data_IF_464412912731
#
_entry.id   IF_464412912731
#
_cell.length_a   1.000
_cell.length_b   1.000
_cell.length_c   1.000
_cell.angle_alpha   90.00
_cell.angle_beta   90.00
_cell.angle_gamma   90.00
#
_symmetry.space_group_name_H-M   'P 1'
#
loop_
_entity.id
_entity.type
_entity.pdbx_description
1 polymer ?
#
# COMPACT_ATOMS: atom_id res chain seq x y z
N UNK A 1 -23.24 43.46 33.92
CA UNK A 1 -22.19 42.78 33.30
C UNK A 1 -22.32 41.40 32.94
N UNK A 2 -22.77 40.94 34.66
CA UNK A 2 -22.48 39.42 34.93
C UNK A 2 -23.72 38.81 33.96
N UNK A 3 -24.51 39.12 33.84
CA UNK A 3 -25.64 38.88 32.52
C UNK A 3 -25.71 38.56 31.55
N UNK A 4 -24.74 39.69 30.66
CA UNK A 4 -24.42 39.73 29.39
C UNK A 4 -23.68 38.67 29.33
N UNK A 5 -22.30 38.78 30.05
CA UNK A 5 -21.34 37.53 30.37
C UNK A 5 -21.70 36.39 30.23
N UNK A 6 -22.90 35.77 30.62
CA UNK A 6 -23.57 34.59 30.62
C UNK A 6 -24.58 34.08 29.38
N UNK A 7 -25.15 35.25 29.11
CA UNK A 7 -25.88 35.11 27.29
C UNK A 7 -24.53 34.89 26.14
N UNK A 8 -23.48 35.35 26.63
CA UNK A 8 -22.49 35.11 25.26
C UNK A 8 -21.65 34.22 25.52
N UNK A 9 -21.53 33.25 26.61
CA UNK A 9 -21.14 31.74 27.01
C UNK A 9 -22.14 30.80 26.67
N UNK A 10 -23.64 31.18 26.61
CA UNK A 10 -24.31 30.02 26.51
C UNK A 10 -24.69 30.33 24.73
N UNK A 11 -24.31 31.38 24.25
CA UNK A 11 -24.80 31.21 22.31
C UNK A 11 -23.49 30.68 21.99
N UNK A 12 -21.85 30.22 22.67
CA UNK A 12 -20.81 29.68 22.18
C UNK A 12 -20.93 28.93 22.64
N UNK A 13 -21.73 28.00 22.82
CA UNK A 13 -22.13 26.76 22.94
C UNK A 13 -22.64 26.08 22.48
N UNK A 14 -23.48 26.78 21.65
CA UNK A 14 -24.47 26.14 20.61
C UNK A 14 -23.93 26.31 18.88
N UNK A 15 -23.37 26.63 18.95
CA UNK A 15 -22.33 27.01 17.61
C UNK A 15 -20.99 25.61 17.38
N UNK A 16 -20.83 24.59 17.88
CA UNK A 16 -19.75 23.75 17.79
C UNK A 16 -20.37 22.58 16.49
N UNK A 17 -19.62 22.62 15.35
CA UNK A 17 -19.98 22.32 14.53
C UNK A 17 -19.60 20.36 15.01
N UNK A 18 -21.39 19.65 14.73
CA UNK A 18 -21.35 18.53 15.03
C UNK A 18 -20.63 17.91 13.78
N UNK A 19 -19.83 17.56 14.02
CA UNK A 19 -19.03 16.66 12.79
C UNK A 19 -19.59 15.58 13.19
N UNK A 20 -20.38 15.36 12.02
CA UNK A 20 -21.16 14.28 11.16
C UNK A 20 -20.03 13.66 10.41
N UNK A 21 -19.53 12.47 11.40
CA UNK A 21 -18.92 11.74 10.46
C UNK A 21 -19.69 10.00 10.17
N UNK A 22 -20.64 10.72 9.27
CA UNK A 22 -21.66 10.47 8.27
C UNK A 22 -21.18 8.59 7.53
N UNK A 23 -20.72 7.83 8.37
CA UNK A 23 -20.23 6.64 7.58
C UNK A 23 -21.24 5.54 7.53
N UNK A 24 -22.55 5.95 7.08
CA UNK A 24 -23.62 5.01 7.18
C UNK A 24 -23.05 3.88 5.83
N UNK A 25 -22.46 2.98 6.18
CA UNK A 25 -22.34 1.98 5.23
C UNK A 25 -24.15 1.10 5.12
N UNK A 26 -24.71 2.20 4.93
CA UNK A 26 -26.01 2.04 4.42
C UNK A 26 -26.17 1.77 3.02
N UNK A 27 -26.59 0.91 2.65
CA UNK A 27 -26.71 0.16 0.77
C UNK A 27 -27.90 0.86 0.41
N UNK A 28 -27.27 1.94 0.15
CA UNK A 28 -28.60 3.10 -0.60
C UNK A 28 -28.24 2.90 -2.19
N UNK A 29 -27.39 2.19 -2.60
CA UNK A 29 -27.10 1.91 -3.45
C UNK A 29 -26.39 3.00 -4.54
N UNK A 30 -25.94 4.15 -4.22
CA UNK A 30 -25.94 5.78 -4.32
C UNK A 30 -23.65 5.83 -4.44
N UNK A 31 -23.40 4.53 -5.06
CA UNK A 31 -21.82 4.49 -5.53
C UNK A 31 -21.93 4.47 -7.16
N UNK A 32 -20.99 5.82 -7.19
CA UNK A 32 -20.55 5.77 -8.89
C UNK A 32 -19.25 5.20 -8.95
N UNK A 33 -19.52 3.52 -8.97
CA UNK A 33 -18.18 2.50 -9.15
C UNK A 33 -16.61 3.40 -9.45
N UNK A 34 -16.78 3.75 -11.17
CA UNK A 34 -15.85 4.64 -11.06
C UNK A 34 -15.34 5.84 -10.24
N UNK A 35 -16.07 6.43 -9.53
CA UNK A 35 -15.23 7.28 -8.87
C UNK A 35 -14.60 6.47 -7.25
N UNK A 36 -15.14 5.27 -7.05
CA UNK A 36 -13.93 4.39 -5.89
C UNK A 36 -12.77 4.12 -6.78
N UNK A 37 -12.91 3.21 -7.76
CA UNK A 37 -12.05 3.32 -9.09
C UNK A 37 -11.10 4.34 -8.60
N UNK A 38 -10.91 5.36 -9.32
CA UNK A 38 -10.33 6.81 -9.65
C UNK A 38 -10.04 7.08 -8.08
N UNK A 39 -10.90 7.16 -7.17
CA UNK A 39 -9.87 7.64 -5.77
C UNK A 39 -8.93 6.54 -5.37
N UNK A 40 -8.81 5.26 -5.27
CA UNK A 40 -8.12 3.91 -5.50
C UNK A 40 -7.34 4.41 -6.38
N UNK A 41 -7.03 4.97 -7.21
CA UNK A 41 -5.81 5.33 -7.86
C UNK A 41 -5.05 6.54 -7.66
N UNK A 42 -5.95 7.17 -7.34
CA UNK A 42 -5.04 8.56 -6.53
C UNK A 42 -4.28 8.31 -5.49
N UNK A 43 -4.60 7.98 -4.55
CA UNK A 43 -4.27 7.22 -3.14
C UNK A 43 -3.03 6.17 -3.97
N UNK A 44 -3.06 5.76 -4.97
CA UNK A 44 -1.76 4.61 -4.74
C UNK A 44 -1.04 5.48 -5.67
N UNK A 45 -1.25 6.81 -6.51
CA UNK A 45 -0.20 7.83 -7.27
C UNK A 45 0.05 8.73 -6.25
N UNK A 46 -1.00 8.87 -4.87
CA UNK A 46 0.31 9.85 -3.86
C UNK A 46 1.16 8.49 -3.40
N UNK A 47 0.83 7.68 -2.72
CA UNK A 47 2.02 7.10 -2.33
C UNK A 47 2.91 6.71 -3.05
N UNK A 48 2.60 6.61 -4.31
CA UNK A 48 4.39 6.34 -4.98
C UNK A 48 5.26 7.48 -5.15
N UNK A 49 4.17 8.86 -5.05
CA UNK A 49 5.12 9.90 -5.15
C UNK A 49 5.79 10.12 -3.70
N UNK A 50 4.94 9.53 -2.99
CA UNK A 50 5.84 9.92 -1.35
C UNK A 50 6.81 8.80 -0.80
N UNK A 51 7.13 7.61 -1.74
CA UNK A 51 7.95 6.82 -1.75
C UNK A 51 9.09 7.35 -2.79
N UNK A 52 8.85 7.68 -3.69
CA UNK A 52 9.68 8.41 -4.63
C UNK A 52 10.90 9.57 -3.91
N UNK A 53 9.63 10.83 -3.13
CA UNK A 53 10.26 11.73 -2.46
C UNK A 53 11.26 11.06 -0.96
N UNK A 54 10.48 10.26 -0.22
CA UNK A 54 11.49 9.43 0.67
C UNK A 54 12.58 9.33 0.37
N UNK A 55 12.82 8.48 -1.08
CA UNK A 55 14.10 8.29 -1.28
C UNK A 55 15.26 9.01 -2.22
N UNK A 56 14.67 10.24 -2.40
CA UNK A 56 15.22 11.83 -2.42
C UNK A 56 16.24 12.71 -1.83
N UNK A 57 15.03 12.13 -0.73
CA UNK A 57 15.37 13.84 0.32
C UNK A 57 16.66 13.14 1.12
N UNK A 58 17.79 14.27 1.44
CA UNK A 58 18.67 13.99 2.27
C UNK A 58 17.99 14.53 3.76
N UNK A 59 19.06 14.42 5.37
CA UNK A 59 18.32 14.38 6.27
C UNK A 59 19.11 15.68 6.87
N UNK A 60 19.86 16.37 6.01
CA UNK A 60 20.75 17.26 6.29
C UNK A 60 20.23 18.92 7.17
N UNK A 61 18.95 18.81 6.93
CA UNK A 61 18.25 20.30 7.39
C UNK A 61 17.20 19.80 8.01
N UNK A 62 16.73 20.42 9.16
CA UNK A 62 15.55 20.41 10.35
C UNK A 62 14.70 20.75 8.96
N UNK A 63 14.45 21.57 8.11
CA UNK A 63 13.08 21.43 6.68
C UNK A 63 13.09 20.53 6.02
N UNK A 64 14.45 19.86 5.72
CA UNK A 64 14.08 18.38 4.92
C UNK A 64 13.33 17.12 6.16
N UNK A 65 14.03 17.34 7.12
CA UNK A 65 13.26 16.18 7.90
C UNK A 65 12.16 16.22 8.24
N UNK A 66 11.53 17.65 8.78
CA UNK A 66 10.63 18.04 8.71
C UNK A 66 9.37 17.30 7.59
N UNK A 67 9.65 17.76 5.86
CA UNK A 67 9.33 17.18 5.04
C UNK A 67 9.20 15.35 4.26
N UNK A 68 11.05 14.97 4.96
CA UNK A 68 10.56 13.16 5.25
C UNK A 68 9.31 12.86 6.23
N UNK A 69 9.28 13.58 7.13
CA UNK A 69 8.28 13.13 8.13
C UNK A 69 6.72 13.20 7.75
N UNK A 70 6.94 14.64 6.95
CA UNK A 70 5.14 14.68 6.49
C UNK A 70 4.67 13.66 5.07
N UNK A 71 6.28 13.15 4.77
CA UNK A 71 5.57 12.19 3.22
C UNK A 71 5.06 10.63 4.37
N UNK A 72 6.29 10.62 5.20
CA UNK A 72 5.94 9.15 6.08
C UNK A 72 4.37 9.04 6.52
N UNK A 73 3.75 10.49 7.10
CA UNK A 73 2.63 10.67 7.21
C UNK A 73 1.19 10.36 6.38
N UNK A 74 1.75 10.75 5.39
CA UNK A 74 1.18 11.10 3.65
C UNK A 74 0.99 9.50 3.45
N UNK A 75 1.85 8.71 3.69
CA UNK A 75 1.90 7.42 2.82
C UNK A 75 1.17 6.85 3.72
N UNK A 76 1.32 6.60 5.17
CA UNK A 76 0.40 5.82 6.28
C UNK A 76 -0.62 6.15 5.91
N UNK A 77 -1.73 7.53 5.82
CA UNK A 77 -2.73 8.10 5.68
C UNK A 77 -3.19 7.34 4.45
N UNK A 78 -2.44 7.63 3.14
CA UNK A 78 -3.61 7.07 1.91
C UNK A 78 -3.35 5.69 2.36
N UNK A 79 -2.70 4.57 2.61
CA UNK A 79 -2.53 3.20 2.76
C UNK A 79 -3.98 2.95 3.98
N UNK A 80 -4.07 3.95 4.91
CA UNK A 80 -5.55 3.77 6.30
C UNK A 80 -6.67 3.92 5.04
N UNK A 81 -6.45 4.98 4.49
CA UNK A 81 -7.74 4.97 3.49
C UNK A 81 -8.28 4.53 1.97
N UNK A 82 -7.37 3.74 1.25
CA UNK A 82 -7.39 2.55 0.75
C UNK A 82 -7.51 0.77 1.10
N UNK A 83 -6.92 0.80 2.47
CA UNK A 83 -7.56 -0.39 3.14
C UNK A 83 -8.76 -0.34 3.61
N UNK A 84 -9.30 0.74 3.87
CA UNK A 84 -10.64 0.76 4.68
C UNK A 84 -12.03 0.86 3.06
N UNK A 85 -11.37 1.88 2.16
CA UNK A 85 -12.43 1.12 0.97
C UNK A 85 -12.67 -0.10 0.68
N UNK A 86 -11.31 -0.63 0.10
CA UNK A 86 -11.51 -2.31 0.02
C UNK A 86 -12.18 -3.34 1.04
N UNK A 87 -11.86 -2.68 2.41
CA UNK A 87 -12.85 -3.85 3.75
C UNK A 87 -14.15 -3.57 3.28
N UNK A 88 -14.79 -1.78 3.37
CA UNK A 88 -16.00 -1.46 3.52
C UNK A 88 -17.05 -1.23 2.05
N UNK A 89 -15.99 -1.07 1.10
CA UNK A 89 -16.85 -1.11 -0.25
C UNK A 89 -16.72 -2.40 -1.19
N UNK A 90 -15.51 -3.13 -0.97
CA UNK A 90 -15.58 -4.25 -1.79
C UNK A 90 -16.15 -5.69 -0.90
N UNK A 91 -15.37 -5.47 0.43
CA UNK A 91 -15.14 -6.96 1.10
C UNK A 91 -16.77 -6.90 1.52
N UNK A 92 -17.59 -5.72 2.25
CA UNK A 92 -18.73 -5.82 2.61
C UNK A 92 -19.77 -5.52 2.02
N UNK A 93 -19.89 -4.85 0.54
CA UNK A 93 -20.68 -4.22 -0.14
C UNK A 93 -20.41 -5.12 -1.79
N UNK A 94 -19.33 -5.47 -2.61
CA UNK A 94 -19.49 -5.70 -3.43
C UNK A 94 -19.36 -7.34 -3.92
N UNK A 95 -18.31 -8.22 -2.85
CA UNK A 95 -18.21 -9.36 -3.18
C UNK A 95 -19.25 -10.20 -2.19
N UNK A 96 -20.18 -10.82 -3.22
CA UNK A 96 -21.32 -11.94 -2.43
C UNK A 96 -20.42 -12.74 -2.00
N UNK A 97 -21.16 -13.75 -0.84
CA UNK A 97 -20.63 -14.85 -0.63
C UNK A 97 -21.19 -15.47 -1.83
N UNK A 98 -21.03 -17.16 -2.01
CA UNK A 98 -21.21 -18.12 -2.55
C UNK A 98 -21.36 -18.12 -4.09
N UNK A 99 -20.80 -17.08 -4.73
CA UNK A 99 -20.89 -16.41 -5.91
C UNK A 99 -19.17 -17.66 -6.36
N UNK A 100 -19.08 -18.10 -7.99
CA UNK A 100 -18.02 -18.99 -8.05
C UNK A 100 -16.59 -18.16 -8.38
N UNK A 101 -16.62 -17.30 -8.23
CA UNK A 101 -14.99 -15.99 -8.28
C UNK A 101 -15.11 -15.48 -6.92
N UNK A 102 -15.84 -15.70 -6.27
CA UNK A 102 -15.94 -15.33 -4.26
C UNK A 102 -14.38 -15.55 -3.74
N UNK A 103 -14.29 -16.63 -3.74
CA UNK A 103 -12.55 -17.20 -3.14
C UNK A 103 -11.56 -15.89 -4.34
N UNK A 104 -11.23 -15.99 -5.59
CA UNK A 104 -10.71 -15.34 -6.27
C UNK A 104 -10.87 -13.68 -5.76
N UNK A 105 -12.07 -13.23 -5.69
CA UNK A 105 -12.14 -12.07 -5.65
C UNK A 105 -11.57 -11.32 -3.91
N UNK A 106 -11.58 -12.42 -3.11
CA UNK A 106 -11.25 -12.51 -1.91
C UNK A 106 -9.62 -12.45 -1.45
N UNK A 107 -8.75 -13.25 -2.05
CA UNK A 107 -7.62 -13.57 -2.44
C UNK A 107 -7.17 -12.22 -3.06
N UNK A 108 -7.55 -11.57 -3.86
CA UNK A 108 -7.09 -10.37 -4.67
C UNK A 108 -7.27 -9.39 -3.75
N UNK A 109 -8.10 -9.10 -3.02
CA UNK A 109 -8.57 -8.14 -2.01
C UNK A 109 -7.42 -8.19 -0.65
N UNK A 110 -7.50 -9.42 0.13
CA UNK A 110 -6.42 -9.53 0.74
C UNK A 110 -4.83 -9.47 0.40
N UNK A 111 -4.48 -10.01 -0.80
CA UNK A 111 -3.35 -9.61 -1.25
C UNK A 111 -2.90 -8.05 -0.93
N UNK A 112 -4.19 -7.16 -2.12
CA UNK A 112 -3.73 -5.76 -1.86
C UNK A 112 -3.85 -5.44 -0.39
N UNK A 113 -4.52 -5.75 0.52
CA UNK A 113 -4.62 -5.22 1.83
C UNK A 113 -2.94 -5.97 2.48
N UNK A 114 -2.33 -6.59 2.15
CA UNK A 114 -0.88 -7.23 2.22
C UNK A 114 0.29 -6.29 1.99
N UNK A 115 0.11 -6.38 0.48
CA UNK A 115 1.05 -5.34 0.09
C UNK A 115 0.76 -3.63 0.80
N UNK A 116 -0.81 -3.34 0.92
CA UNK A 116 -0.50 -1.95 1.65
C UNK A 116 0.06 -2.03 3.01
N UNK A 117 0.21 -3.13 3.44
CA UNK A 117 0.87 -3.10 4.84
C UNK A 117 2.49 -2.83 4.75
N UNK A 118 3.14 -3.65 3.65
CA UNK A 118 4.40 -2.95 2.63
C UNK A 118 5.06 -1.72 2.30
N UNK A 119 4.00 -1.34 1.68
CA UNK A 119 3.97 -0.01 1.46
C UNK A 119 3.70 1.08 2.58
N UNK A 120 3.34 0.81 3.34
CA UNK A 120 3.56 1.56 5.05
C UNK A 120 4.64 1.54 5.59
N UNK A 121 5.67 0.66 5.52
CA UNK A 121 6.72 0.04 6.33
C UNK A 121 7.96 0.43 5.57
N UNK A 122 8.00 0.45 4.36
CA UNK A 122 8.78 0.75 3.53
C UNK A 122 9.14 1.70 2.50
N UNK A 123 10.48 1.92 1.40
CA UNK A 123 9.96 3.14 0.62
C UNK A 123 10.43 2.19 -0.75
N UNK A 124 9.89 0.94 -1.21
CA UNK A 124 10.45 0.26 -2.32
C UNK A 124 9.34 0.80 -3.01
N UNK A 125 9.37 0.91 -4.06
CA UNK A 125 8.25 1.55 -5.20
C UNK A 125 7.82 0.08 -6.03
N UNK A 126 8.94 -0.80 -6.18
CA UNK A 126 8.15 -2.06 -6.51
C UNK A 126 7.27 -3.15 -6.04
N UNK A 127 6.68 -2.44 -4.39
CA UNK A 127 5.77 -2.65 -3.91
C UNK A 127 4.43 -2.19 -4.31
N UNK A 128 4.50 -0.75 -4.73
CA UNK A 128 3.55 -0.27 -5.49
C UNK A 128 3.67 -0.82 -6.67
N UNK A 129 4.05 -0.86 -7.72
CA UNK A 129 4.15 -1.71 -8.71
C UNK A 129 3.28 -3.22 -9.08
N UNK A 130 3.63 -3.93 -7.32
CA UNK A 130 2.49 -4.80 -7.26
C UNK A 130 1.01 -4.57 -6.73
N UNK A 131 1.22 -3.77 -6.33
CA UNK A 131 -0.36 -3.43 -5.89
C UNK A 131 -0.97 -3.30 -6.82
N UNK A 132 -0.61 -2.54 -8.19
CA UNK A 132 -1.35 -1.95 -8.84
C UNK A 132 -1.48 -3.10 -10.06
N UNK A 133 -0.56 -4.23 -10.14
CA UNK A 133 -0.77 -5.45 -10.94
C UNK A 133 -1.63 -5.86 -10.27
N UNK A 134 -2.12 -6.44 -8.76
CA UNK A 134 -3.08 -7.29 -8.07
C UNK A 134 -4.05 -6.24 -8.21
N UNK A 135 -4.22 -4.66 -8.54
CA UNK A 135 -5.56 -3.84 -8.40
C UNK A 135 -6.41 -3.76 -10.09
N UNK A 136 -5.21 -4.00 -10.85
CA UNK A 136 -5.78 -4.22 -12.52
C UNK A 136 -6.26 -5.75 -12.09
N UNK A 137 -5.64 -6.70 -12.20
CA UNK A 137 -6.50 -7.72 -11.94
C UNK A 137 -7.70 -7.87 -11.09
N UNK A 138 -7.54 -7.19 -10.25
CA UNK A 138 -8.47 -7.22 -9.27
C UNK A 138 -10.20 -6.25 -10.13
N UNK A 139 -9.80 -5.17 -10.66
CA UNK A 139 -11.11 -4.52 -11.38
C UNK A 139 -11.51 -5.30 -12.71
N UNK A 140 -10.54 -6.04 -13.11
CA UNK A 140 -11.06 -6.95 -14.20
C UNK A 140 -12.16 -8.16 -13.55
N UNK A 141 -12.37 -8.67 -12.47
CA UNK A 141 -13.14 -9.44 -11.62
C UNK A 141 -14.79 -8.78 -11.84
N UNK A 142 -14.71 -7.35 -11.87
CA UNK A 142 -16.29 -6.04 -11.51
C UNK A 142 -16.67 -5.81 -13.31
N UNK A 143 -16.18 -5.88 -14.18
CA UNK A 143 -16.27 -5.62 -15.17
C UNK A 143 -17.74 -5.66 -15.50
N UNK A 144 -17.98 -4.54 -15.52
CA UNK A 144 -19.98 -3.91 -16.12
C UNK A 144 -19.58 -4.34 -17.59
N UNK A 145 -20.25 -4.08 -18.32
CA UNK A 145 -20.67 -3.59 -19.71
C UNK A 145 -20.12 -2.39 -19.95
N UNK A 146 -19.49 -2.33 -20.57
CA UNK A 146 -18.75 -1.21 -20.87
C UNK A 146 -17.59 -0.09 -20.08
N UNK A 147 -17.40 -0.68 -18.91
CA UNK A 147 -16.21 0.25 -18.14
C UNK A 147 -14.86 0.05 -19.06
N UNK A 148 -14.76 1.10 -19.29
CA UNK A 148 -12.99 1.47 -19.55
C UNK A 148 -12.32 1.77 -18.87
N UNK A 149 -11.16 1.30 -18.27
CA UNK A 149 -10.16 2.07 -16.52
C UNK A 149 -9.73 3.28 -17.59
N UNK A 150 -10.03 4.10 -16.98
CA UNK A 150 -9.46 5.60 -17.65
C UNK A 150 -8.04 6.26 -16.72
N UNK A 151 -7.67 4.96 -16.09
CA UNK A 151 -5.53 5.58 -16.46
C UNK A 151 -5.28 6.13 -17.62
N UNK A 152 -4.39 6.92 -17.75
CA UNK A 152 -3.80 7.94 -18.59
C UNK A 152 -3.03 6.14 -19.34
N UNK A 153 -3.58 5.81 -20.11
CA UNK A 153 -2.27 4.48 -20.66
C UNK A 153 -1.28 4.60 -20.46
N UNK A 154 -0.59 6.05 -20.71
CA UNK A 154 0.49 6.37 -20.50
C UNK A 154 1.52 5.79 -19.10
N UNK A 155 0.95 7.03 -18.16
CA UNK A 155 0.93 6.06 -17.08
C UNK A 155 1.52 4.60 -16.57
N UNK A 156 0.06 3.62 -17.08
CA UNK A 156 0.16 2.19 -16.86
C UNK A 156 1.80 1.74 -18.08
N UNK A 157 1.83 2.22 -18.70
CA UNK A 157 3.22 1.77 -19.49
C UNK A 157 4.51 2.02 -19.13
N UNK A 158 4.42 3.49 -18.51
CA UNK A 158 5.53 3.96 -18.12
C UNK A 158 6.02 3.21 -16.41
N UNK A 159 4.88 2.98 -15.78
CA UNK A 159 5.30 2.28 -14.45
C UNK A 159 5.27 0.54 -14.76
N UNK A 160 4.52 0.15 -16.10
CA UNK A 160 5.22 -1.23 -16.23
C UNK A 160 6.13 -1.36 -17.02
N UNK A 161 6.69 -0.57 -17.87
CA UNK A 161 8.21 -0.40 -18.13
C UNK A 161 9.37 -0.33 -16.79
N UNK A 162 9.05 0.48 -16.15
CA UNK A 162 9.65 0.68 -14.80
C UNK A 162 9.32 -0.41 -13.73
N UNK A 163 8.76 -1.26 -13.84
CA UNK A 163 8.71 -2.67 -12.97
C UNK A 163 9.10 -3.36 -13.66
N UNK A 164 9.01 -3.54 -15.10
CA UNK A 164 10.05 -4.70 -15.66
C UNK A 164 11.67 -4.15 -15.64
N UNK A 165 11.98 -3.44 -15.86
CA UNK A 165 13.12 -2.34 -15.22
C UNK A 165 13.76 -3.05 -14.09
N UNK A 166 12.71 -3.17 -13.12
CA UNK A 166 12.91 -3.19 -11.43
C UNK A 166 13.03 -4.82 -11.65
N UNK A 167 12.50 -5.80 -11.48
CA UNK A 167 12.18 -7.52 -11.92
C UNK A 167 13.69 -7.71 -13.08
N UNK A 168 13.79 -6.95 -13.99
CA UNK A 168 15.37 -7.38 -14.56
C UNK A 168 16.76 -7.28 -13.73
N UNK A 169 16.72 -6.00 -13.16
CA UNK A 169 17.90 -5.87 -12.29
C UNK A 169 17.94 -6.59 -10.69
N UNK A 170 16.80 -6.79 -10.31
CA UNK A 170 16.52 -7.76 -9.11
C UNK A 170 17.01 -9.17 -9.78
N UNK A 171 16.73 -10.01 -10.81
CA UNK A 171 16.80 -10.93 -11.64
C UNK A 171 18.55 -11.27 -11.91
N UNK A 172 19.28 -9.92 -12.26
CA UNK A 172 20.87 -9.85 -12.47
C UNK A 172 21.40 -9.78 -11.20
N UNK A 173 21.17 -8.99 -10.16
CA UNK A 173 21.76 -9.13 -9.03
C UNK A 173 21.68 -10.43 -8.14
N UNK A 174 21.01 -11.34 -8.66
CA UNK A 174 20.24 -12.77 -8.13
C UNK A 174 21.17 -13.69 -8.76
N UNK A 175 21.51 -13.32 -9.94
CA UNK A 175 22.10 -14.29 -10.73
C UNK A 175 23.70 -13.36 -10.20
N UNK A 176 24.52 -12.45 -9.84
CA UNK A 176 25.39 -11.90 -9.05
C UNK A 176 25.85 -12.26 -8.10
N UNK A 177 24.99 -12.42 -7.18
CA UNK A 177 25.33 -13.01 -5.71
C UNK A 177 25.02 -14.54 -6.18
N UNK A 178 24.87 -15.61 -6.86
CA UNK A 178 24.39 -16.84 -7.00
C UNK A 178 25.99 -17.48 -7.49
N UNK A 179 26.60 -16.57 -8.29
CA UNK A 179 27.84 -16.94 -9.09
C UNK A 179 29.09 -16.41 -7.88
N UNK A 180 28.95 -15.37 -6.73
CA UNK A 180 29.05 -15.18 -5.54
C UNK A 180 29.85 -16.25 -4.34
N UNK A 181 28.10 -16.96 -4.28
CA UNK A 181 28.20 -18.19 -3.65
C UNK A 181 29.00 -19.17 -4.29
N UNK A 182 29.60 -19.98 -5.03
CA UNK A 182 30.16 -20.52 -6.02
C UNK A 182 31.58 -20.56 -5.77
N UNK A 183 32.05 -19.34 -5.29
CA UNK A 183 33.40 -19.02 -5.56
C UNK A 183 34.24 -19.46 -3.85
N UNK A 184 33.80 -19.65 -3.25
CA UNK A 184 34.11 -19.78 -2.02
C UNK A 184 33.91 -21.29 -1.06
N UNK A 185 33.55 -22.86 -1.54
CA UNK A 185 33.69 -23.54 -1.65
C UNK A 185 34.70 -24.01 -2.25
N UNK A 186 36.28 -23.98 -2.34
CA UNK A 186 37.43 -24.13 -2.35
C UNK A 186 38.84 -23.83 -1.73
N UNK A 187 38.41 -24.61 -0.65
CA UNK A 187 39.99 -24.57 0.36
C UNK A 187 39.25 -24.68 1.58
N UNK A 188 39.39 -26.46 1.81
CA UNK A 188 40.15 -27.20 3.05
C UNK A 188 40.14 -28.60 3.09
N UNK A 189 40.80 -29.42 2.75
CA UNK A 189 40.70 -30.77 3.04
C UNK A 189 42.17 -30.97 3.23
N UNK A 190 42.60 -31.37 4.28
CA UNK A 190 43.39 -31.99 5.14
C UNK A 190 44.18 -31.70 6.18
N UNK A 191 44.18 -32.40 7.63
CA UNK A 191 44.20 -33.99 7.56
C UNK A 191 43.97 -34.00 9.30
N UNK A 192 43.32 -35.42 8.78
CA UNK A 192 43.39 -36.17 10.29
C UNK A 192 43.52 -35.51 12.28
N UNK A 193 42.73 -35.63 12.96
CA UNK A 193 43.44 -37.16 14.09
C UNK A 193 42.27 -37.20 14.96
N UNK A 194 41.73 -38.70 15.66
CA UNK A 194 41.07 -38.73 16.51
C UNK A 194 41.28 -38.08 17.96
N UNK A 195 40.19 -38.10 18.65
CA UNK A 195 40.37 -38.49 20.20
C UNK A 195 39.01 -38.69 20.59
N UNK A 196 38.30 -39.55 21.17
CA UNK A 196 37.44 -39.56 22.04
C UNK A 196 37.21 -38.56 23.13
N UNK A 197 36.23 -38.10 23.66
CA UNK A 197 35.79 -38.36 25.25
C UNK A 197 34.13 -37.60 24.77
N UNK A 198 33.54 -38.87 26.25
CA UNK A 198 31.80 -38.18 26.74
C UNK A 198 32.10 -36.77 26.92
N UNK A 199 31.17 -36.56 27.51
CA UNK A 199 30.19 -35.53 28.76
C UNK A 199 29.19 -34.81 28.17
N UNK A 200 27.65 -35.17 28.66
CA UNK A 200 27.23 -35.19 29.82
C UNK A 200 26.93 -33.66 30.86
N UNK A 201 26.35 -32.78 30.48
CA UNK A 201 25.61 -32.12 31.32
C UNK A 201 24.60 -31.33 30.48
#
# INVERSE_FOLDING_TARGET
MKKLSALIIAFSALTTPIQLLAHCQMPCGIYHDDMVYDQVDQYVETMYKAMAELNSINLDTVKNQNTFVRWVFQKEKQSDEISKLILEYFLQQKIKPDEPDTAKKLELAHKMLFLIVGIKQNTDVAIIHQFMEVWDQFKHMFHREGYECKIETIKLKKWAEEAKELKEKQNQTNKDHGKASEQDTSHQDTETDKTDTDHAE
#
